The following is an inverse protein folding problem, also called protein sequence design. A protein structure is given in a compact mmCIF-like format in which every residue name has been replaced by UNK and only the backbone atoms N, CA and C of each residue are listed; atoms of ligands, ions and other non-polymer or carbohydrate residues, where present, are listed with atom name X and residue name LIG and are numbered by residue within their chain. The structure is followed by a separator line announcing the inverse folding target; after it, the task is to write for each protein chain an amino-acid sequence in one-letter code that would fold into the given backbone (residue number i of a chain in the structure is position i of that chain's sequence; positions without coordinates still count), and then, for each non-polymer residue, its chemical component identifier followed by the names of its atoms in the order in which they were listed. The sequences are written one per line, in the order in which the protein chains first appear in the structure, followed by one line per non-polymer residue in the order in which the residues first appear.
data_IF_185704893017
#
_entry.id   IF_185704893017
#
_cell.length_a   1.000
_cell.length_b   1.000
_cell.length_c   1.000
_cell.angle_alpha   90.00
_cell.angle_beta   90.00
_cell.angle_gamma   90.00
#
_symmetry.space_group_name_H-M   'P 1'
#
loop_
_entity.id
_entity.type
_entity.pdbx_description
1 polymer ?
#
# COMPACT_ATOMS: atom_id res chain seq x y z
N UNK A 1 48.48 4.00 33.92
CA UNK A 1 47.09 3.95 34.18
C UNK A 1 47.03 5.25 34.04
N UNK A 2 46.36 5.85 33.32
CA UNK A 2 46.07 7.49 32.78
C UNK A 2 45.94 8.48 31.75
N UNK A 3 46.24 7.65 30.69
CA UNK A 3 46.11 8.14 29.28
C UNK A 3 44.64 8.05 28.19
N UNK A 4 43.95 6.90 28.90
CA UNK A 4 42.80 6.55 27.97
C UNK A 4 41.12 7.37 28.25
N UNK A 5 41.42 8.05 30.05
CA UNK A 5 40.05 9.04 29.98
C UNK A 5 39.94 10.05 29.19
N UNK A 6 40.80 10.80 28.42
CA UNK A 6 41.05 11.74 27.57
C UNK A 6 40.59 11.78 26.52
N UNK A 7 40.56 10.91 25.95
CA UNK A 7 39.84 10.49 24.43
C UNK A 7 37.77 10.71 24.52
N UNK A 8 37.81 9.80 25.60
CA UNK A 8 36.26 9.40 25.97
C UNK A 8 35.49 11.12 25.89
N UNK A 9 36.01 11.88 26.83
CA UNK A 9 35.37 13.02 26.99
C UNK A 9 35.33 14.05 26.48
N UNK A 10 36.31 13.99 25.18
CA UNK A 10 36.19 14.79 24.18
C UNK A 10 35.22 14.68 22.98
N UNK A 11 34.45 13.55 22.69
CA UNK A 11 33.73 12.81 21.88
C UNK A 11 32.70 13.33 22.49
N UNK A 12 32.21 13.07 23.84
CA UNK A 12 31.12 13.27 24.40
C UNK A 12 30.96 14.54 24.15
N UNK A 13 31.59 15.85 24.49
CA UNK A 13 31.47 17.02 24.19
C UNK A 13 31.61 17.75 22.88
N UNK A 14 31.78 16.86 21.73
CA UNK A 14 31.45 16.77 20.44
C UNK A 14 29.86 16.30 19.94
N UNK A 15 29.39 15.66 20.52
CA UNK A 15 28.34 14.94 20.72
C UNK A 15 27.37 16.11 21.33
N UNK A 16 27.47 16.67 22.57
CA UNK A 16 26.87 17.60 22.96
C UNK A 16 27.14 19.29 21.93
N UNK A 17 27.84 19.92 21.20
CA UNK A 17 27.62 20.56 20.41
C UNK A 17 26.97 20.61 19.14
N UNK A 18 26.97 19.24 18.68
CA UNK A 18 25.92 18.78 17.70
C UNK A 18 24.95 18.94 17.97
N UNK A 19 24.32 18.66 19.46
CA UNK A 19 22.11 18.43 19.92
C UNK A 19 21.89 20.11 20.34
N UNK A 20 22.44 20.79 20.16
CA UNK A 20 22.41 22.41 20.93
C UNK A 20 22.49 23.69 19.72
N UNK A 21 22.57 23.03 18.44
CA UNK A 21 22.61 23.66 17.00
C UNK A 21 20.85 23.73 16.30
N UNK A 22 20.55 22.85 16.58
CA UNK A 22 19.24 22.23 15.87
C UNK A 22 17.99 22.75 16.24
N UNK A 23 17.96 23.54 17.78
CA UNK A 23 16.66 24.15 18.12
C UNK A 23 16.81 25.44 18.09
N UNK A 24 16.79 25.83 16.87
CA UNK A 24 16.10 27.14 15.99
C UNK A 24 15.58 27.04 14.68
N UNK A 25 14.91 26.62 14.50
CA UNK A 25 13.82 26.94 13.36
C UNK A 25 12.67 25.71 13.54
N UNK A 26 11.99 25.36 14.52
CA UNK A 26 10.76 24.81 14.37
C UNK A 26 9.33 25.25 13.85
N UNK A 27 9.42 26.14 13.10
CA UNK A 27 8.28 25.88 12.09
C UNK A 27 8.04 24.69 11.33
N UNK A 28 8.10 23.13 11.39
CA UNK A 28 7.76 22.59 10.39
C UNK A 28 6.54 22.42 9.94
N UNK A 29 5.88 23.75 8.86
CA UNK A 29 4.62 23.05 8.53
C UNK A 29 4.61 21.70 8.34
N UNK A 30 3.73 21.11 9.14
CA UNK A 30 3.26 19.77 8.30
C UNK A 30 2.80 19.76 6.83
N UNK A 31 3.44 19.07 6.01
CA UNK A 31 3.32 18.58 4.71
C UNK A 31 2.36 17.89 4.93
N UNK A 32 1.06 18.09 4.84
CA UNK A 32 0.10 17.13 4.43
C UNK A 32 0.34 16.21 3.29
N UNK A 33 -0.04 14.98 3.44
CA UNK A 33 -0.35 14.21 2.16
C UNK A 33 -0.82 14.64 0.88
N UNK A 34 -0.38 16.42 0.97
CA UNK A 34 -0.17 16.73 -0.73
C UNK A 34 0.10 15.59 -1.77
N UNK A 35 -0.47 15.13 -2.33
CA UNK A 35 0.37 14.34 -3.62
C UNK A 35 1.59 14.83 -4.01
N UNK A 36 2.59 14.02 -3.13
CA UNK A 36 3.98 14.36 -3.49
C UNK A 36 4.11 13.99 -4.92
N UNK A 37 4.38 15.07 -5.51
CA UNK A 37 3.88 15.31 -7.27
C UNK A 37 4.79 14.69 -8.12
N UNK A 38 5.95 13.89 -7.54
CA UNK A 38 6.52 12.98 -8.16
C UNK A 38 6.34 11.51 -8.78
N UNK A 39 5.40 11.06 -7.74
CA UNK A 39 4.94 9.47 -8.40
C UNK A 39 3.22 9.37 -8.68
N UNK A 40 3.07 10.23 -7.89
CA UNK A 40 1.18 10.27 -7.71
C UNK A 40 0.63 10.45 -8.96
N UNK A 41 -0.36 9.38 -8.96
CA UNK A 41 -1.12 9.63 -10.55
C UNK A 41 -1.33 8.58 -11.44
N UNK A 42 -1.76 8.48 -12.37
CA UNK A 42 -2.03 7.28 -13.76
C UNK A 42 -0.46 7.35 -14.50
N UNK A 43 -0.06 6.19 -14.68
CA UNK A 43 0.78 6.05 -15.90
C UNK A 43 0.30 4.87 -16.98
N UNK A 44 1.23 4.83 -18.04
CA UNK A 44 0.81 3.61 -19.12
C UNK A 44 1.81 3.72 -19.85
N UNK A 45 2.22 2.65 -20.31
CA UNK A 45 3.45 2.26 -21.36
C UNK A 45 3.80 0.90 -21.44
N UNK A 46 4.39 0.11 -21.79
CA UNK A 46 4.94 -1.00 -22.33
C UNK A 46 6.05 -2.34 -21.01
N UNK A 47 5.81 -3.50 -21.40
CA UNK A 47 6.86 -4.20 -20.35
C UNK A 47 6.47 -5.34 -21.40
N UNK A 48 8.56 -5.77 -21.48
CA UNK A 48 9.07 -7.36 -21.68
C UNK A 48 9.22 -7.97 -20.52
N UNK A 49 9.06 -9.24 -20.48
CA UNK A 49 9.67 -10.22 -19.64
C UNK A 49 9.83 -11.62 -20.04
N UNK A 50 10.39 -12.24 -19.37
CA UNK A 50 11.11 -13.74 -20.21
C UNK A 50 11.70 -14.30 -18.60
N UNK A 51 10.92 -15.47 -18.86
CA UNK A 51 11.71 -16.46 -17.45
C UNK A 51 12.09 -17.79 -18.24
N UNK A 52 13.14 -18.67 -17.68
CA UNK A 52 13.29 -19.78 -17.68
C UNK A 52 12.37 -21.08 -17.01
N UNK A 53 11.79 -21.79 -17.39
CA UNK A 53 11.34 -22.83 -15.98
C UNK A 53 12.07 -23.67 -16.00
N UNK A 54 12.86 -24.33 -15.37
CA UNK A 54 13.99 -25.62 -15.14
C UNK A 54 12.69 -27.13 -15.46
N UNK A 55 11.55 -26.56 -14.66
CA UNK A 55 10.28 -28.01 -15.14
C UNK A 55 9.70 -28.17 -16.46
N UNK A 56 10.21 -26.92 -16.93
CA UNK A 56 9.61 -27.02 -18.57
C UNK A 56 10.97 -27.38 -19.00
N UNK A 57 11.96 -28.51 -18.94
CA UNK A 57 12.95 -28.67 -19.74
C UNK A 57 13.80 -27.16 -19.82
N UNK A 58 14.08 -26.60 -19.34
CA UNK A 58 14.55 -24.80 -19.34
C UNK A 58 14.22 -24.19 -20.63
N UNK A 59 12.79 -24.19 -20.78
CA UNK A 59 12.35 -23.58 -22.14
C UNK A 59 11.85 -21.97 -21.63
N UNK A 60 12.31 -21.28 -22.64
CA UNK A 60 12.30 -19.91 -22.15
C UNK A 60 10.85 -19.74 -22.84
N UNK A 61 10.09 -18.74 -21.91
CA UNK A 61 8.68 -18.27 -21.85
C UNK A 61 8.77 -16.60 -21.91
N UNK A 62 8.11 -15.72 -22.99
CA UNK A 62 8.54 -14.48 -23.14
C UNK A 62 6.67 -13.86 -22.90
N UNK A 63 6.04 -12.37 -22.21
CA UNK A 63 5.30 -12.06 -22.43
C UNK A 63 6.19 -10.59 -23.00
N UNK A 64 5.07 -9.82 -23.77
CA UNK A 64 5.47 -8.28 -23.49
C UNK A 64 3.81 -7.84 -23.99
N UNK A 65 3.42 -6.47 -23.11
CA UNK A 65 2.23 -6.20 -23.56
C UNK A 65 2.33 -4.89 -22.93
N UNK A 66 0.98 -4.00 -22.74
CA UNK A 66 0.88 -2.46 -22.19
C UNK A 66 0.99 -2.86 -20.23
N UNK A 67 1.17 -1.97 -19.86
CA UNK A 67 1.19 -1.78 -18.20
C UNK A 67 0.38 -0.11 -17.96
N UNK A 68 -0.71 -0.17 -17.34
CA UNK A 68 -1.24 0.80 -16.64
C UNK A 68 -0.63 0.94 -15.10
N UNK A 69 -0.27 2.22 -14.95
CA UNK A 69 -0.43 2.07 -12.77
C UNK A 69 -1.16 3.18 -12.56
N UNK A 70 -1.76 2.99 -11.19
CA UNK A 70 -2.13 3.89 -10.52
C UNK A 70 -1.30 4.17 -9.50
N UNK A 71 -0.78 5.03 -9.15
CA UNK A 71 0.34 4.95 -7.94
C UNK A 71 0.26 6.55 -6.87
N UNK A 72 0.37 6.04 -5.76
CA UNK A 72 -0.09 6.99 -4.31
C UNK A 72 1.16 6.64 -3.85
N UNK A 73 2.00 8.28 -3.70
CA UNK A 73 3.21 8.49 -3.25
C UNK A 73 2.69 9.25 -1.60
N UNK A 74 3.58 8.36 -0.54
CA UNK A 74 3.50 9.07 0.49
C UNK A 74 4.43 9.29 0.91
N UNK A 75 5.27 9.98 0.76
CA UNK A 75 7.17 10.50 1.21
C UNK A 75 7.96 9.35 0.39
N UNK A 76 8.03 8.51 1.66
CA UNK A 76 9.36 7.48 0.48
C UNK A 76 8.85 6.47 0.41
N UNK A 77 7.20 6.05 1.02
CA UNK A 77 6.45 5.12 0.29
C UNK A 77 5.26 5.21 -0.99
N UNK A 78 5.48 4.18 -1.64
CA UNK A 78 4.41 3.88 -2.70
C UNK A 78 3.44 3.03 -2.50
N UNK A 79 2.32 3.10 -2.93
CA UNK A 79 1.11 2.02 -2.80
C UNK A 79 0.72 2.15 -4.27
N UNK A 80 0.29 1.40 -5.08
CA UNK A 80 -0.66 1.27 -6.33
C UNK A 80 -1.37 0.23 -6.73
N UNK A 81 -1.81 0.12 -8.21
CA UNK A 81 -2.60 -0.93 -8.33
C UNK A 81 -1.59 -0.53 -9.86
N UNK A 82 -0.91 -2.38 -10.64
CA UNK A 82 -0.64 -2.24 -12.05
C UNK A 82 -1.67 -3.06 -12.73
N UNK A 83 -1.65 -2.45 -13.87
CA UNK A 83 -2.74 -3.79 -15.19
C UNK A 83 -1.73 -4.01 -16.06
N UNK A 84 -1.37 -5.51 -16.11
CA UNK A 84 -0.50 -5.81 -17.36
C UNK A 84 -1.53 -6.30 -18.34
N UNK A 85 -1.44 -6.13 -19.87
CA UNK A 85 -1.90 -7.04 -21.40
C UNK A 85 -0.97 -8.11 -21.20
N UNK A 86 -1.63 -9.30 -21.63
CA UNK A 86 -0.66 -9.75 -22.31
C UNK A 86 0.42 -11.02 -21.33
N UNK A 87 0.59 -10.88 -19.87
CA UNK A 87 1.03 -11.59 -18.84
C UNK A 87 0.96 -12.86 -19.22
N UNK A 88 1.98 -13.65 -18.79
CA UNK A 88 2.22 -15.48 -18.66
C UNK A 88 1.49 -15.72 -17.47
N UNK A 89 0.71 -16.52 -17.59
CA UNK A 89 0.28 -17.61 -16.54
C UNK A 89 0.00 -18.80 -16.44
N UNK A 90 0.91 -19.27 -15.60
CA UNK A 90 0.99 -20.54 -15.34
C UNK A 90 0.01 -21.62 -14.69
N UNK A 91 -0.53 -22.68 -15.31
CA UNK A 91 -0.85 -23.09 -14.56
C UNK A 91 -0.88 -24.66 -14.20
N UNK A 92 0.94 -24.57 -14.02
CA UNK A 92 1.23 -26.01 -13.59
C UNK A 92 1.65 -27.06 -14.51
N UNK A 93 1.71 -26.24 -15.51
CA UNK A 93 2.12 -26.81 -17.05
C UNK A 93 3.12 -26.24 -18.16
N UNK A 94 3.90 -26.55 -18.81
CA UNK A 94 4.79 -25.82 -19.73
C UNK A 94 4.00 -25.51 -20.59
N UNK A 95 2.63 -24.94 -20.89
CA UNK A 95 2.29 -24.13 -21.84
C UNK A 95 1.52 -23.07 -21.23
N UNK A 96 1.99 -22.16 -20.56
CA UNK A 96 1.34 -20.60 -20.00
C UNK A 96 0.41 -19.93 -21.26
N UNK A 97 -0.47 -19.69 -20.65
CA UNK A 97 -1.77 -18.53 -21.29
C UNK A 97 -1.08 -17.27 -21.01
N UNK A 98 -1.43 -16.33 -22.05
CA UNK A 98 -1.58 -14.91 -21.82
C UNK A 98 -2.63 -14.46 -21.32
N UNK A 99 -2.73 -13.68 -20.82
CA UNK A 99 -3.91 -13.01 -19.98
C UNK A 99 -3.20 -11.49 -19.44
N UNK A 100 -4.74 -11.13 -18.81
CA UNK A 100 -4.57 -9.64 -18.26
C UNK A 100 -4.10 -10.03 -16.59
N UNK A 101 -3.73 -9.04 -16.39
CA UNK A 101 -2.75 -9.65 -14.61
C UNK A 101 -3.20 -8.12 -14.15
N UNK A 102 -4.25 -7.99 -12.92
CA UNK A 102 -4.48 -6.82 -11.97
C UNK A 102 -3.61 -7.09 -10.36
N UNK A 103 -2.83 -6.66 -10.32
CA UNK A 103 -1.80 -6.29 -8.76
C UNK A 103 -1.92 -5.36 -7.96
N UNK A 104 -2.24 -5.24 -7.12
CA UNK A 104 -1.35 -4.31 -5.95
C UNK A 104 0.33 -3.86 -5.92
N UNK A 105 0.37 -3.09 -5.99
CA UNK A 105 2.05 -2.72 -5.68
C UNK A 105 2.39 -1.97 -4.19
N UNK A 106 3.34 -1.93 -4.04
CA UNK A 106 4.26 -1.52 -2.97
C UNK A 106 5.22 -1.34 -3.31
N UNK A 107 5.97 -0.20 -2.34
CA UNK A 107 7.33 0.00 -2.58
C UNK A 107 8.16 1.27 -2.25
N UNK A 108 9.09 1.71 -2.86
CA UNK A 108 9.84 3.07 -2.08
C UNK A 108 10.24 3.70 -3.21
N UNK A 109 10.31 5.01 -2.88
CA UNK A 109 10.55 6.04 -3.66
C UNK A 109 12.38 7.14 -3.13
N UNK A 110 13.24 7.42 -3.52
CA UNK A 110 14.15 7.90 -3.01
C UNK A 110 14.71 9.02 -4.18
N UNK A 111 14.02 9.77 -4.55
CA UNK A 111 13.94 10.82 -5.53
C UNK A 111 14.37 10.74 -6.54
N UNK A 112 15.19 9.87 -7.11
CA UNK A 112 14.72 9.52 -8.35
C UNK A 112 14.78 7.39 -8.79
N UNK A 113 15.04 7.34 -7.87
CA UNK A 113 15.58 5.38 -7.79
C UNK A 113 13.90 4.92 -7.08
N UNK A 114 13.26 3.72 -8.06
CA UNK A 114 12.04 3.40 -7.66
C UNK A 114 12.09 1.82 -7.06
N UNK A 115 11.72 1.50 -6.51
CA UNK A 115 11.57 -0.07 -6.14
C UNK A 115 10.34 -0.51 -5.61
N UNK A 116 9.53 -1.60 -6.73
CA UNK A 116 8.26 -1.60 -6.54
C UNK A 116 8.63 -2.96 -6.28
N UNK A 117 7.31 -3.95 -5.66
CA UNK A 117 7.13 -5.29 -5.53
C UNK A 117 5.80 -5.30 -5.51
N UNK A 118 5.38 -6.39 -5.40
CA UNK A 118 3.56 -7.08 -5.23
C UNK A 118 3.48 -7.77 -3.88
N UNK A 119 2.91 -6.87 -2.99
CA UNK A 119 2.33 -7.78 -1.40
C UNK A 119 1.87 -9.46 -1.71
N UNK A 120 2.86 -10.41 -0.82
CA UNK A 120 2.97 -11.31 -0.93
C UNK A 120 3.42 -12.28 -1.86
N UNK A 121 3.81 -11.73 -2.68
CA UNK A 121 4.18 -12.78 -3.81
C UNK A 121 5.19 -13.85 -3.26
N UNK A 122 5.23 -14.98 -3.39
CA UNK A 122 6.12 -16.35 -3.40
C UNK A 122 6.99 -16.11 -4.39
N UNK A 123 7.03 -15.41 -5.50
CA UNK A 123 8.15 -15.32 -6.55
C UNK A 123 8.96 -14.06 -6.09
N UNK A 124 8.71 -13.67 -5.63
CA UNK A 124 9.38 -11.77 -5.80
C UNK A 124 9.68 -11.37 -6.39
N UNK A 125 8.56 -11.01 -7.14
CA UNK A 125 8.74 -10.08 -8.35
C UNK A 125 9.24 -8.83 -7.92
N UNK A 126 10.04 -8.08 -8.39
CA UNK A 126 10.33 -6.81 -7.76
C UNK A 126 10.39 -6.33 -9.58
N UNK A 127 10.01 -4.58 -9.14
CA UNK A 127 10.46 -3.20 -10.45
C UNK A 127 11.85 -2.11 -9.71
N UNK A 128 12.81 -2.72 -10.31
CA UNK A 128 13.84 -1.39 -9.76
C UNK A 128 14.06 -0.23 -10.68
N UNK A 129 14.18 0.29 -10.71
CA UNK A 129 14.81 1.26 -11.62
C UNK A 129 14.63 3.00 -11.23
N UNK A 130 14.03 3.88 -11.97
CA UNK A 130 14.24 5.62 -11.99
C UNK A 130 12.69 6.44 -12.53
N UNK A 131 12.59 6.87 -11.76
CA UNK A 131 11.64 7.90 -12.26
C UNK A 131 11.81 9.05 -12.49
N UNK A 132 11.73 9.63 -13.47
CA UNK A 132 12.34 11.14 -14.07
C UNK A 132 11.05 11.89 -14.54
N UNK A 133 10.50 12.78 -14.40
CA UNK A 133 9.32 14.03 -14.53
C UNK A 133 8.23 13.20 -14.80
N UNK A 134 7.75 12.75 -15.92
CA UNK A 134 7.14 12.13 -16.48
C UNK A 134 6.96 10.71 -17.27
N UNK A 135 8.15 9.92 -17.06
CA UNK A 135 8.89 9.01 -17.08
C UNK A 135 9.13 8.10 -16.26
N UNK A 136 8.50 7.12 -16.13
CA UNK A 136 9.46 5.55 -15.30
C UNK A 136 9.79 4.98 -16.26
N UNK A 137 11.34 4.18 -15.83
CA UNK A 137 11.79 2.98 -16.58
C UNK A 137 11.95 2.21 -15.15
N UNK A 138 11.78 0.86 -15.46
CA UNK A 138 12.41 -0.38 -14.30
C UNK A 138 12.63 -1.33 -15.24
N UNK A 139 13.69 -1.95 -14.70
CA UNK A 139 13.67 -3.89 -14.73
C UNK A 139 12.98 -4.67 -13.59
N UNK A 140 12.45 -5.73 -14.24
CA UNK A 140 11.78 -6.88 -13.88
C UNK A 140 12.47 -8.30 -12.96
N UNK A 141 12.48 -8.15 -12.25
CA UNK A 141 13.38 -9.50 -11.84
C UNK A 141 12.57 -9.96 -10.86
N UNK A 142 12.74 -11.63 -10.99
CA UNK A 142 11.98 -12.50 -9.66
C UNK A 142 13.05 -13.55 -8.94
N UNK A 143 12.44 -14.20 -8.08
CA UNK A 143 13.41 -15.10 -7.44
C UNK A 143 13.63 -16.62 -7.88
N UNK A 144 12.32 -16.69 -9.12
CA UNK A 144 12.67 -18.02 -10.07
C UNK A 144 13.72 -17.56 -11.55
N UNK A 145 14.51 -16.36 -11.60
CA UNK A 145 15.24 -15.79 -12.83
C UNK A 145 14.72 -15.36 -13.91
N UNK A 146 13.28 -14.76 -13.84
CA UNK A 146 12.37 -13.82 -14.58
C UNK A 146 13.27 -13.01 -14.72
N UNK A 147 13.53 -12.21 -16.06
CA UNK A 147 13.94 -10.90 -15.96
C UNK A 147 13.03 -9.98 -17.40
N UNK A 148 13.22 -9.07 -16.98
CA UNK A 148 11.90 -7.70 -18.09
C UNK A 148 12.82 -6.28 -17.77
N UNK A 149 11.74 -5.82 -18.52
CA UNK A 149 12.29 -3.93 -18.73
C UNK A 149 10.79 -3.61 -18.81
N UNK A 150 9.98 -2.51 -17.80
CA UNK A 150 8.94 -1.87 -18.08
C UNK A 150 9.25 -0.30 -17.98
N UNK A 151 8.90 0.43 -18.96
CA UNK A 151 8.29 1.46 -19.60
C UNK A 151 7.61 2.22 -19.13
N UNK A 152 6.85 3.39 -18.76
CA UNK A 152 5.53 4.05 -18.57
C UNK A 152 5.90 5.72 -18.55
N UNK A 153 4.75 6.11 -19.15
CA UNK A 153 5.06 7.73 -19.22
C UNK A 153 3.51 7.99 -17.96
N UNK A 154 3.72 9.59 -17.80
CA UNK A 154 2.71 10.22 -16.98
C UNK A 154 1.38 9.40 -17.69
N UNK A 155 0.14 9.69 -17.96
CA UNK A 155 -1.43 9.23 -18.66
C UNK A 155 -0.73 11.03 -19.14
N UNK A 156 -1.22 11.77 -19.97
CA UNK A 156 -1.22 13.31 -20.26
C UNK A 156 -2.79 13.63 -19.49
N UNK A 157 -2.84 14.99 -19.19
CA UNK A 157 -3.87 15.33 -18.11
C UNK A 157 -4.53 16.81 -18.63
N UNK A 158 -5.58 16.89 -19.55
CA UNK A 158 -6.10 18.39 -19.99
C UNK A 158 -5.83 19.09 -18.42
N UNK A 159 -5.83 20.37 -18.08
CA UNK A 159 -5.93 21.35 -16.98
C UNK A 159 -7.19 20.93 -16.26
N UNK A 160 -6.74 20.90 -15.27
CA UNK A 160 -8.34 20.34 -14.47
C UNK A 160 -9.73 21.84 -14.28
N UNK A 161 -10.58 21.75 -14.79
CA UNK A 161 -11.41 22.39 -14.89
C UNK A 161 -12.49 23.00 -13.51
N UNK A 162 -12.39 22.06 -12.39
CA UNK A 162 -12.62 21.42 -11.34
C UNK A 162 -12.16 21.16 -9.95
N UNK A 163 -11.81 21.68 -9.32
CA UNK A 163 -11.09 21.22 -7.98
C UNK A 163 -11.62 19.97 -7.22
N UNK A 164 -11.30 19.16 -7.06
CA UNK A 164 -12.15 17.75 -6.46
C UNK A 164 -11.32 18.23 -4.81
N UNK A 165 -10.61 19.20 -4.43
CA UNK A 165 -10.58 18.62 -2.78
C UNK A 165 -11.72 19.43 -2.02
N UNK A 166 -11.78 18.39 -0.72
CA UNK A 166 -13.00 18.32 -0.05
C UNK A 166 -13.36 16.59 0.66
N UNK A 167 -14.61 16.85 1.32
CA UNK A 167 -15.25 15.99 1.99
C UNK A 167 -16.63 15.32 0.95
N UNK A 168 -16.44 14.64 0.61
CA UNK A 168 -17.77 13.69 -0.46
C UNK A 168 -18.65 13.14 0.19
N UNK A 169 -19.97 12.64 -0.28
CA UNK A 169 -20.57 11.54 0.68
C UNK A 169 -21.80 11.08 -0.10
N UNK A 170 -21.82 9.91 -0.06
CA UNK A 170 -23.52 9.82 -0.91
C UNK A 170 -23.47 8.35 -0.51
N UNK A 171 -23.69 7.30 -1.94
CA UNK A 171 -23.91 6.04 -1.77
C UNK A 171 -23.15 5.44 -3.23
N UNK A 172 -22.91 4.23 -2.95
CA UNK A 172 -22.49 3.20 -4.16
C UNK A 172 -23.28 1.82 -4.13
N UNK A 173 -23.72 1.37 -5.51
CA UNK A 173 -23.97 0.29 -5.83
C UNK A 173 -22.72 -0.82 -6.46
N UNK A 174 -22.41 -1.75 -5.97
CA UNK A 174 -21.52 -2.51 -6.40
C UNK A 174 -21.73 -3.98 -7.00
N UNK A 175 -21.28 -4.45 -7.61
CA UNK A 175 -21.53 -5.86 -7.88
C UNK A 175 -19.89 -6.63 -7.88
N UNK A 176 -19.83 -7.82 -6.69
CA UNK A 176 -18.76 -8.57 -6.99
C UNK A 176 -18.57 -9.61 -8.00
N UNK A 177 -17.70 -9.73 -8.30
CA UNK A 177 -17.87 -11.72 -9.15
C UNK A 177 -17.18 -12.66 -8.31
N UNK A 178 -17.23 -13.81 -7.93
CA UNK A 178 -16.68 -14.51 -7.04
C UNK A 178 -16.02 -15.71 -8.23
N UNK A 179 -15.04 -16.67 -7.79
CA UNK A 179 -14.31 -17.07 -8.43
C UNK A 179 -15.07 -18.33 -8.91
N UNK A 180 -16.29 -18.80 -8.66
CA UNK A 180 -17.14 -19.52 -9.19
C UNK A 180 -18.02 -19.33 -9.85
N UNK A 181 -17.61 -17.90 -10.02
CA UNK A 181 -18.78 -17.62 -11.86
C UNK A 181 -20.17 -16.56 -11.05
N UNK A 182 -20.46 -16.94 -9.36
CA UNK A 182 -21.55 -15.71 -9.38
C UNK A 182 -21.26 -14.62 -9.21
N UNK A 183 -22.26 -13.99 -9.24
CA UNK A 183 -21.98 -12.21 -8.31
C UNK A 183 -22.98 -12.30 -7.82
N UNK A 184 -22.73 -10.91 -6.77
CA UNK A 184 -23.35 -10.32 -5.87
C UNK A 184 -23.47 -9.06 -6.01
N UNK A 185 -24.47 -8.55 -5.16
CA UNK A 185 -24.85 -6.93 -5.62
C UNK A 185 -25.02 -6.47 -3.84
N UNK A 186 -24.23 -5.25 -4.15
CA UNK A 186 -24.41 -5.05 -2.52
C UNK A 186 -24.54 -3.44 -2.65
N UNK A 187 -24.72 -2.66 -1.45
CA UNK A 187 -24.90 -0.94 -1.56
C UNK A 187 -24.75 -0.73 -0.29
N UNK A 188 -24.33 0.34 -0.09
CA UNK A 188 -23.83 1.34 1.11
C UNK A 188 -23.79 2.29 0.74
N UNK A 189 -23.24 2.95 1.99
CA UNK A 189 -23.01 4.51 2.30
C UNK A 189 -21.40 4.62 1.68
N UNK A 190 -21.01 5.98 1.12
CA UNK A 190 -19.76 6.12 0.79
C UNK A 190 -19.40 6.94 1.71
N UNK A 191 -18.10 7.51 1.88
CA UNK A 191 -17.37 9.06 2.19
C UNK A 191 -15.95 8.70 1.28
N UNK A 192 -16.02 10.18 0.77
CA UNK A 192 -14.51 10.02 0.13
C UNK A 192 -13.86 11.22 0.33
N UNK A 193 -12.80 11.11 1.24
CA UNK A 193 -11.94 12.80 1.18
C UNK A 193 -10.60 13.07 0.40
N UNK A 194 -10.61 14.20 -0.03
CA UNK A 194 -9.69 14.05 -1.50
C UNK A 194 -8.66 15.60 -1.72
N UNK A 195 -7.39 15.35 -1.57
CA UNK A 195 -6.36 16.72 -2.21
C UNK A 195 -6.21 16.59 -3.21
N UNK A 196 -6.51 17.59 -4.15
CA UNK A 196 -5.97 17.92 -5.14
C UNK A 196 -4.45 18.23 -5.23
N UNK A 197 -3.72 18.34 -5.85
CA UNK A 197 -2.16 18.91 -6.28
C UNK A 197 -2.25 19.25 -7.85
N UNK A 198 -2.18 20.15 -8.57
CA UNK A 198 -2.24 20.33 -10.73
C UNK A 198 -3.48 19.34 -10.68
N UNK A 199 -2.45 18.13 -11.48
CA UNK A 199 -4.09 17.46 -12.44
C UNK A 199 -4.19 16.25 -11.26
N UNK A 200 -3.08 15.70 -10.33
CA UNK A 200 -3.38 14.80 -9.54
C UNK A 200 -4.23 15.00 -8.03
N UNK A 201 -4.89 13.92 -7.91
CA UNK A 201 -5.54 14.05 -6.37
C UNK A 201 -5.66 12.21 -5.48
N UNK A 202 -5.28 12.54 -4.29
CA UNK A 202 -5.24 11.50 -3.58
C UNK A 202 -6.00 11.54 -2.53
N UNK A 203 -6.27 11.10 -1.37
CA UNK A 203 -6.78 10.81 -0.43
C UNK A 203 -7.45 9.26 0.04
N UNK A 204 -8.51 9.12 0.87
CA UNK A 204 -9.14 8.33 1.53
C UNK A 204 -10.69 8.06 1.14
N UNK A 205 -11.15 7.27 0.64
CA UNK A 205 -12.87 6.31 0.56
C UNK A 205 -12.94 5.28 1.46
N UNK A 206 -13.91 5.70 2.22
CA UNK A 206 -14.44 5.11 3.35
C UNK A 206 -15.69 4.48 2.81
N UNK A 207 -16.01 3.24 2.40
CA UNK A 207 -17.51 1.89 2.69
C UNK A 207 -17.69 1.72 3.21
N UNK A 208 -19.01 1.93 3.70
CA UNK A 208 -20.11 1.13 5.03
C UNK A 208 -20.82 -0.21 3.83
N UNK A 209 -20.88 -1.14 4.75
CA UNK A 209 -21.77 -1.98 4.50
C UNK A 209 -21.04 -3.20 3.69
N UNK A 210 -19.81 -3.47 3.50
CA UNK A 210 -18.84 -4.44 2.54
C UNK A 210 -19.05 -5.51 2.67
N UNK A 211 -19.31 -6.63 1.80
CA UNK A 211 -19.79 -7.86 2.33
C UNK A 211 -18.20 -8.68 1.78
N UNK A 212 -17.67 -9.41 2.80
CA UNK A 212 -16.72 -10.60 3.04
C UNK A 212 -17.50 -11.64 2.37
N UNK A 213 -16.74 -12.67 1.52
CA UNK A 213 -16.99 -13.77 0.99
C UNK A 213 -15.89 -15.06 1.54
N UNK A 214 -16.51 -15.68 1.46
CA UNK A 214 -15.71 -17.38 1.95
C UNK A 214 -15.78 -17.63 0.13
N UNK A 215 -14.25 -18.87 0.04
CA UNK A 215 -14.40 -19.31 -1.42
C UNK A 215 -15.66 -20.20 -1.99
N UNK A 216 -16.94 -20.53 -1.67
CA UNK A 216 -17.90 -20.56 -2.42
C UNK A 216 -18.99 -19.35 -2.54
N UNK A 217 -18.40 -18.40 -1.86
CA UNK A 217 -19.14 -16.94 -2.37
C UNK A 217 -20.19 -16.72 -1.16
N UNK A 218 -20.15 -17.48 -0.03
CA UNK A 218 -21.16 -16.95 0.90
C UNK A 218 -20.98 -16.04 1.86
N UNK A 219 -21.53 -14.92 2.05
CA UNK A 219 -21.44 -14.32 2.68
C UNK A 219 -21.15 -14.34 4.38
N UNK A 220 -19.98 -13.81 4.35
CA UNK A 220 -19.24 -14.64 6.36
C UNK A 220 -19.70 -13.55 6.59
N UNK A 221 -19.62 -12.29 6.51
CA UNK A 221 -18.77 -10.68 7.47
C UNK A 221 -19.70 -9.52 6.61
N UNK A 222 -20.09 -8.46 6.98
CA UNK A 222 -20.05 -7.33 6.36
C UNK A 222 -19.62 -6.19 7.59
N UNK A 223 -18.19 -5.23 6.57
CA UNK A 223 -17.00 -4.83 6.84
C UNK A 223 -17.59 -3.43 6.44
N UNK A 224 -17.01 -2.01 7.10
CA UNK A 224 -16.64 -0.75 6.95
C UNK A 224 -15.08 -0.69 6.28
N UNK A 225 -15.15 -0.52 5.42
CA UNK A 225 -13.82 -0.30 4.85
C UNK A 225 -13.31 1.38 4.70
N UNK A 226 -12.18 1.36 5.00
CA UNK A 226 -11.26 2.51 4.52
C UNK A 226 -10.01 2.02 3.71
N UNK A 227 -9.91 2.52 2.47
CA UNK A 227 -9.02 2.06 1.52
C UNK A 227 -8.06 3.64 0.72
N UNK A 228 -7.39 4.10 0.93
CA UNK A 228 -6.45 4.77 -0.58
C UNK A 228 -6.79 5.23 -1.61
N UNK A 229 -7.08 6.19 -2.10
CA UNK A 229 -7.60 6.68 -3.38
C UNK A 229 -6.24 7.27 -4.00
N UNK A 230 -6.34 7.55 -5.72
CA UNK A 230 -5.12 7.91 -5.88
C UNK A 230 -5.73 8.32 -7.40
N UNK A 231 -5.28 9.00 -7.83
CA UNK A 231 -5.53 9.15 -9.64
C UNK A 231 -5.21 10.48 -10.23
N UNK A 232 -5.80 11.05 -11.57
CA UNK A 232 -5.93 12.37 -12.00
C UNK A 232 -7.14 13.06 -12.17
N UNK A 233 -7.17 14.33 -12.35
CA UNK A 233 -8.29 14.88 -12.76
C UNK A 233 -8.05 15.81 -13.31
N UNK A 234 -8.73 15.35 -15.02
CA UNK A 234 -8.36 16.17 -15.85
C UNK A 234 -9.84 16.58 -16.49
N UNK A 235 -9.67 18.00 -17.00
CA UNK A 235 -11.69 18.79 -17.17
C UNK A 235 -12.36 18.14 -16.28
N UNK A 236 -13.53 17.71 -16.35
CA UNK A 236 -14.00 17.54 -15.25
C UNK A 236 -14.03 16.43 -14.90
N UNK A 237 -13.54 15.79 -15.24
CA UNK A 237 -13.20 13.90 -15.14
C UNK A 237 -11.76 13.51 -13.99
N UNK A 238 -12.40 12.59 -13.09
CA UNK A 238 -11.14 12.38 -12.10
C UNK A 238 -11.31 10.80 -12.58
N UNK A 239 -9.69 10.13 -12.94
CA UNK A 239 -9.71 8.78 -13.47
C UNK A 239 -8.60 8.53 -12.32
N UNK A 240 -8.82 7.30 -11.81
CA UNK A 240 -7.53 6.43 -10.80
C UNK A 240 -8.40 5.34 -10.32
N UNK A 241 -7.89 4.84 -8.89
CA UNK A 241 -8.17 3.61 -8.65
C UNK A 241 -8.48 3.88 -7.31
N UNK A 242 -8.87 3.47 -6.26
CA UNK A 242 -9.11 2.24 -5.40
C UNK A 242 -7.89 1.49 -4.98
N UNK A 243 -7.00 1.92 -3.71
CA UNK A 243 -5.78 1.05 -3.61
C UNK A 243 -6.37 0.39 -2.10
N UNK A 244 -7.03 -1.11 -1.92
CA UNK A 244 -6.36 -2.26 -0.97
C UNK A 244 -5.11 -2.69 -0.84
N UNK A 245 -4.74 -2.39 0.20
CA UNK A 245 -3.14 -2.63 0.62
C UNK A 245 -2.79 -4.32 0.71
N UNK A 246 -4.14 -5.05 1.10
CA UNK A 246 -4.23 -6.34 1.28
C UNK A 246 -4.35 -6.90 0.30
N UNK A 247 -4.67 -6.89 -1.15
CA UNK A 247 -4.82 -7.03 -2.16
C UNK A 247 -6.27 -7.54 -2.50
N UNK A 248 -7.09 -7.04 -1.68
CA UNK A 248 -8.58 -7.87 -1.52
C UNK A 248 -9.34 -7.19 -2.41
N UNK A 249 -9.33 -5.79 -2.21
CA UNK A 249 -10.59 -4.84 -3.02
C UNK A 249 -9.52 -4.29 -4.36
N UNK A 250 -9.24 -4.29 -4.84
CA UNK A 250 -8.69 -4.03 -6.49
C UNK A 250 -9.59 -2.97 -7.50
N UNK A 251 -10.16 -1.85 -7.57
CA UNK A 251 -10.72 -1.35 -8.27
C UNK A 251 -10.73 0.01 -9.38
N UNK A 252 -10.47 0.24 -10.18
CA UNK A 252 -10.55 1.62 -11.21
C UNK A 252 -11.38 2.51 -10.94
N UNK A 253 -11.62 3.43 -10.64
CA UNK A 253 -12.96 4.70 -10.87
C UNK A 253 -12.53 5.51 -11.79
N UNK A 254 -13.61 5.51 -12.71
CA UNK A 254 -13.88 6.93 -13.08
C UNK A 254 -14.97 7.68 -12.88
N UNK A 255 -15.03 8.84 -12.76
CA UNK A 255 -16.13 9.92 -12.28
C UNK A 255 -15.96 11.07 -12.93
N UNK A 256 -17.49 11.79 -13.15
CA UNK A 256 -17.44 12.86 -13.77
C UNK A 256 -17.97 13.88 -12.10
N UNK A 257 -17.08 15.01 -12.10
CA UNK A 257 -16.97 16.18 -11.24
C UNK A 257 -17.26 17.00 -11.65
N UNK A 258 -18.70 17.84 -10.99
CA UNK A 258 -19.76 18.91 -11.37
C UNK A 258 -19.10 19.75 -9.63
N UNK A 259 -19.86 21.28 -9.84
CA UNK A 259 -19.11 22.21 -8.78
C UNK A 259 -19.78 21.50 -7.63
N UNK A 260 -20.95 20.59 -7.01
CA UNK A 260 -21.13 20.01 -5.86
C UNK A 260 -21.37 18.70 -5.74
N UNK A 261 -21.32 17.84 -7.27
CA UNK A 261 -21.84 16.49 -7.61
C UNK A 261 -20.66 15.47 -7.72
N UNK A 262 -20.27 14.57 -7.69
CA UNK A 262 -19.63 13.43 -8.14
C UNK A 262 -20.10 12.31 -8.43
N UNK A 263 -20.47 11.72 -9.55
CA UNK A 263 -20.66 10.51 -10.27
C UNK A 263 -20.05 9.71 -10.83
N UNK A 264 -19.44 8.33 -10.38
CA UNK A 264 -18.48 7.44 -11.12
C UNK A 264 -18.99 6.03 -11.55
N UNK A 265 -17.94 5.48 -12.16
CA UNK A 265 -18.39 4.12 -12.72
C UNK A 265 -16.97 3.41 -11.99
N UNK A 266 -16.99 2.20 -11.23
CA UNK A 266 -15.99 1.05 -11.43
C UNK A 266 -16.16 -0.05 -11.97
N UNK A 267 -15.67 0.38 -12.92
CA UNK A 267 -15.24 -1.21 -13.96
C UNK A 267 -14.04 -1.66 -13.76
N UNK A 268 -13.98 -3.26 -13.06
CA UNK A 268 -13.78 -4.12 -12.77
C UNK A 268 -12.77 -4.79 -14.03
N UNK A 269 -11.27 -5.07 -14.11
CA UNK A 269 -10.78 -5.47 -15.07
C UNK A 269 -10.91 -7.34 -15.36
N UNK A 270 -11.25 -7.51 -14.53
CA UNK A 270 -11.27 -9.03 -14.25
C UNK A 270 -12.02 -10.12 -13.42
N UNK A 271 -12.19 -11.52 -14.18
CA UNK A 271 -12.70 -12.24 -13.85
C UNK A 271 -13.81 -12.16 -12.35
N UNK A 272 -12.78 -11.58 -11.58
CA UNK A 272 -12.74 -11.67 -10.34
C UNK A 272 -13.42 -9.91 -9.64
N UNK A 273 -13.41 -8.88 -10.62
CA UNK A 273 -13.45 -7.57 -10.16
C UNK A 273 -14.67 -7.76 -9.45
N UNK A 274 -14.69 -6.39 -8.66
CA UNK A 274 -16.01 -5.21 -8.35
C UNK A 274 -16.23 -4.90 -9.66
N UNK A 275 -17.73 -4.32 -10.10
CA UNK A 275 -17.72 -3.28 -10.78
C UNK A 275 -19.23 -2.97 -10.09
N UNK A 276 -19.59 -1.43 -10.84
CA UNK A 276 -20.55 -0.41 -10.19
C UNK A 276 -20.92 0.73 -10.16
N UNK A 277 -21.36 1.05 -9.78
CA UNK A 277 -21.47 3.44 -9.85
C UNK A 277 -21.56 3.68 -8.17
N UNK A 278 -21.13 4.88 -7.99
CA UNK A 278 -21.55 6.13 -6.91
C UNK A 278 -22.03 7.29 -6.92
N UNK A 279 -22.62 7.98 -6.13
CA UNK A 279 -23.10 8.99 -6.59
C UNK A 279 -23.06 10.01 -5.43
N UNK A 280 -22.29 10.68 -5.22
CA UNK A 280 -21.43 11.74 -4.01
C UNK A 280 -21.66 12.77 -3.99
N UNK A 281 -21.91 13.71 -3.19
CA UNK A 281 -22.27 15.35 -3.31
C UNK A 281 -20.91 15.90 -1.86
N UNK A 282 -20.53 17.19 -2.63
CA UNK A 282 -19.92 17.90 -1.77
C UNK A 282 -20.08 17.94 -0.40
N UNK A 283 -19.41 17.68 0.86
CA UNK A 283 -19.89 18.40 2.00
C UNK A 283 -19.09 19.61 2.42
N UNK A 284 -18.41 19.62 1.80
CA UNK A 284 -17.13 20.63 1.80
C UNK A 284 -15.91 21.05 1.15
N UNK A 285 -15.67 21.99 0.96
CA UNK A 285 -14.37 22.13 0.08
C UNK A 285 -13.15 22.08 0.74
N UNK A 286 -13.11 22.46 1.80
CA UNK A 286 -11.94 22.45 2.83
C UNK A 286 -11.10 21.09 2.92
N UNK A 287 -9.77 20.69 2.66
CA UNK A 287 -8.74 20.07 2.59
C UNK A 287 -9.08 19.32 4.03
N UNK A 288 -9.24 18.15 3.59
CA UNK A 288 -9.44 17.51 5.08
C UNK A 288 -8.00 17.09 5.86
N UNK A 289 -8.44 16.74 6.97
CA UNK A 289 -6.88 16.25 7.89
C UNK A 289 -6.22 15.92 7.52
N UNK A 290 -4.70 15.70 7.79
CA UNK A 290 -3.92 14.53 7.48
C UNK A 290 -2.49 14.61 8.09
N UNK A 291 -3.03 15.31 9.58
CA UNK A 291 -1.97 15.37 10.31
C UNK A 291 -0.72 14.17 11.13
N UNK A 292 -1.33 13.07 10.53
CA UNK A 292 -0.77 11.62 10.71
C UNK A 292 -0.37 11.06 9.21
N UNK A 293 -0.81 11.79 8.24
CA UNK A 293 -0.02 11.19 6.98
C UNK A 293 1.28 11.63 6.59
N UNK A 294 2.10 10.42 6.05
CA UNK A 294 3.37 9.86 6.03
C UNK A 294 3.92 8.42 5.66
N UNK A 295 5.64 8.30 5.82
CA UNK A 295 6.13 7.46 5.79
C UNK A 295 6.92 7.35 7.54
N UNK A 296 6.70 6.39 7.80
CA UNK A 296 7.51 6.13 8.96
C UNK A 296 8.31 4.77 9.01
N UNK A 297 9.45 4.97 9.33
CA UNK A 297 10.58 3.91 9.78
C UNK A 297 11.12 3.72 10.87
N UNK A 298 10.65 2.30 11.49
CA UNK A 298 11.50 1.27 13.14
C UNK A 298 11.19 0.28 13.18
N UNK A 299 11.24 -0.69 14.20
CA UNK A 299 10.83 -1.69 14.16
C UNK A 299 9.81 -2.36 14.73
N UNK A 300 9.39 -3.49 14.83
CA UNK A 300 8.49 -4.67 15.47
C UNK A 300 9.56 -5.49 16.09
N UNK A 301 8.31 -6.24 17.40
CA UNK A 301 8.65 -7.43 18.19
C UNK A 301 7.30 -7.75 18.62
N UNK A 302 7.50 -8.75 17.85
CA UNK A 302 6.41 -10.43 17.96
C UNK A 302 6.59 -11.59 18.80
N UNK A 303 5.49 -12.36 19.46
CA UNK A 303 5.52 -13.19 20.43
C UNK A 303 5.07 -14.39 19.97
N UNK A 304 5.58 -15.34 19.49
CA UNK A 304 4.25 -16.30 18.90
C UNK A 304 4.28 -17.44 19.72
N UNK A 305 3.52 -18.28 20.08
CA UNK A 305 2.99 -19.18 20.56
C UNK A 305 2.59 -20.83 20.31
N UNK A 306 3.63 -21.17 19.70
CA UNK A 306 3.21 -22.05 18.60
C UNK A 306 3.15 -23.46 19.16
N UNK A 307 3.02 -23.44 20.84
CA UNK A 307 2.85 -25.01 21.83
C UNK A 307 1.77 -25.69 21.32
N UNK A 308 0.75 -24.88 20.98
CA UNK A 308 -0.36 -25.96 21.05
C UNK A 308 -0.57 -26.64 19.32
N UNK A 309 0.33 -26.69 18.89
CA UNK A 309 0.76 -27.06 17.43
C UNK A 309 2.11 -27.66 17.18
N UNK A 310 3.47 -27.28 17.71
CA UNK A 310 4.34 -28.14 17.54
C UNK A 310 5.24 -28.56 18.57
N UNK A 311 5.15 -29.58 18.74
CA UNK A 311 5.41 -30.45 20.26
C UNK A 311 7.26 -30.43 20.64
N UNK A 312 7.79 -29.50 19.38
CA UNK A 312 9.20 -29.48 19.52
C UNK A 312 10.00 -27.93 19.37
N UNK A 313 8.92 -26.68 19.71
CA UNK A 313 9.26 -25.22 19.28
C UNK A 313 8.29 -24.82 20.26
N UNK A 314 8.41 -24.11 21.01
CA UNK A 314 7.86 -23.51 22.33
C UNK A 314 7.17 -22.19 21.80
N UNK A 315 7.46 -21.33 22.69
CA UNK A 315 6.97 -19.87 22.29
C UNK A 315 8.64 -19.14 21.86
N UNK A 316 8.30 -18.51 20.41
CA UNK A 316 9.19 -18.00 19.76
C UNK A 316 8.83 -15.84 19.96
N UNK A 317 10.45 -15.68 19.62
CA UNK A 317 10.07 -14.20 19.66
C UNK A 317 11.44 -13.95 18.16
N UNK A 318 10.46 -13.23 17.88
CA UNK A 318 10.41 -12.44 16.45
C UNK A 318 10.77 -10.78 16.25
N UNK A 319 11.97 -10.56 15.72
CA UNK A 319 11.96 -8.56 15.89
C UNK A 319 12.59 -8.11 14.50
N UNK A 320 12.32 -7.15 14.00
CA UNK A 320 13.02 -6.96 12.53
C UNK A 320 12.57 -5.62 12.28
N UNK A 321 13.17 -4.34 11.37
CA UNK A 321 12.57 -3.72 10.49
C UNK A 321 11.24 -3.09 10.29
N UNK A 322 10.57 -2.32 10.68
CA UNK A 322 9.33 -1.87 9.93
C UNK A 322 8.89 -0.80 8.98
N UNK A 323 8.37 -0.70 8.38
CA UNK A 323 8.05 0.68 7.69
C UNK A 323 6.20 0.70 7.80
N UNK A 324 5.92 1.81 7.52
CA UNK A 324 4.96 2.45 8.06
C UNK A 324 4.27 3.44 6.82
N UNK A 325 2.66 3.40 6.20
CA UNK A 325 2.99 4.61 5.30
C UNK A 325 1.32 4.24 5.37
N UNK A 326 0.94 5.87 6.03
CA UNK A 326 -0.30 6.27 6.36
C UNK A 326 -0.40 7.57 5.25
N UNK A 327 -2.05 7.48 4.67
CA UNK A 327 -2.90 8.02 3.96
C UNK A 327 -3.71 8.37 4.99
N UNK A 328 -4.34 9.67 4.94
CA UNK A 328 -5.28 10.31 5.84
C UNK A 328 -6.21 11.27 5.49
N UNK A 329 -7.53 11.33 5.64
CA UNK A 329 -8.55 12.24 4.74
C UNK A 329 -9.37 12.08 6.27
N UNK A 330 -9.12 13.52 6.78
CA UNK A 330 -9.84 13.72 8.12
C UNK A 330 -10.07 12.72 8.76
N UNK A 331 -10.94 12.03 9.57
CA UNK A 331 -10.92 11.04 10.41
C UNK A 331 -10.58 9.65 9.98
N UNK A 332 -10.89 9.32 8.71
CA UNK A 332 -10.52 8.02 8.24
C UNK A 332 -9.15 7.93 7.37
N UNK A 333 -8.33 7.30 7.43
CA UNK A 333 -6.97 6.40 7.49
C UNK A 333 -7.12 5.14 6.75
N UNK A 334 -6.28 4.87 5.97
CA UNK A 334 -5.78 3.87 5.02
C UNK A 334 -3.86 4.23 4.68
N UNK A 335 -3.53 2.90 4.79
CA UNK A 335 -1.91 2.32 4.83
C UNK A 335 -1.72 1.19 5.14
N UNK A 336 -0.37 0.87 5.08
CA UNK A 336 -0.05 -0.21 5.21
C UNK A 336 1.49 0.08 6.10
N UNK A 337 1.71 -1.08 6.38
CA UNK A 337 2.62 -1.76 7.53
C UNK A 337 3.63 -2.68 6.74
N UNK A 338 4.70 -2.66 6.79
CA UNK A 338 5.75 -3.82 6.26
C UNK A 338 6.40 -4.51 7.38
N UNK A 339 6.52 -5.63 7.37
CA UNK A 339 7.62 -6.30 8.92
C UNK A 339 8.79 -7.14 7.93
N UNK A 340 9.29 -6.58 7.63
CA UNK A 340 11.09 -7.00 7.03
C UNK A 340 11.23 -8.00 7.58
N UNK A 341 12.43 -9.01 6.66
CA UNK A 341 12.84 -9.50 7.94
C UNK A 341 12.21 -10.60 8.19
N UNK A 342 10.76 -10.91 8.26
CA UNK A 342 10.06 -12.05 9.29
C UNK A 342 10.57 -13.38 8.53
N UNK A 343 10.37 -14.38 9.72
CA UNK A 343 10.51 -15.67 9.95
C UNK A 343 8.89 -16.29 10.07
N UNK A 344 8.60 -17.41 9.92
CA UNK A 344 7.33 -17.77 9.69
C UNK A 344 7.40 -19.55 10.45
N UNK A 345 6.61 -19.92 11.04
CA UNK A 345 6.98 -21.46 11.40
C UNK A 345 5.71 -22.26 10.77
N UNK A 346 6.77 -23.49 10.00
CA UNK A 346 5.97 -24.71 9.38
C UNK A 346 5.91 -25.61 9.91
N UNK A 347 4.79 -26.67 10.21
CA UNK A 347 4.60 -27.38 10.45
C UNK A 347 4.81 -29.02 9.71
N UNK A 348 5.50 -29.91 9.94
CA UNK A 348 5.48 -31.07 9.06
C UNK A 348 4.31 -31.83 9.43
N UNK A 349 2.92 -31.47 10.03
CA UNK A 349 2.23 -32.41 10.11
C UNK A 349 2.34 -33.42 11.61
N UNK A 350 3.28 -33.82 11.44
CA UNK A 350 3.51 -34.86 12.90
C UNK A 350 3.94 -33.85 13.84
N UNK A 351 3.72 -33.43 14.39
CA UNK A 351 3.67 -31.82 15.66
C UNK A 351 5.20 -31.50 15.73
N UNK A 352 5.89 -31.62 14.62
CA UNK A 352 7.32 -31.36 13.84
C UNK A 352 7.31 -29.99 13.80
N UNK A 353 7.77 -28.99 13.94
CA UNK A 353 7.83 -27.86 13.24
C UNK A 353 9.58 -27.06 12.98
N UNK A 354 9.84 -26.09 12.11
CA UNK A 354 10.62 -25.81 11.24
C UNK A 354 10.69 -23.93 11.30
N UNK A 355 11.51 -23.07 11.85
CA UNK A 355 11.33 -22.06 11.61
C UNK A 355 12.37 -21.52 10.24
N UNK A 356 11.52 -20.69 9.55
CA UNK A 356 12.27 -20.63 8.20
C UNK A 356 11.95 -18.80 7.90
N UNK A 357 13.06 -18.57 6.72
CA UNK A 357 12.40 -17.38 6.63
C UNK A 357 11.74 -17.08 5.74
N UNK A 358 10.51 -15.88 5.89
CA UNK A 358 9.37 -15.58 4.84
C UNK A 358 9.72 -14.32 4.38
N UNK A 359 8.65 -13.84 3.44
CA UNK A 359 8.96 -13.18 2.60
C UNK A 359 8.69 -11.65 3.83
N UNK A 360 8.63 -10.30 3.06
CA UNK A 360 8.19 -9.37 4.01
C UNK A 360 6.85 -9.68 4.07
N UNK A 361 6.17 -9.18 5.34
CA UNK A 361 4.59 -9.41 5.78
C UNK A 361 4.24 -7.80 5.62
N UNK A 362 2.98 -8.10 4.54
CA UNK A 362 2.73 -6.57 4.34
C UNK A 362 1.45 -6.56 5.26
N UNK A 363 0.96 -5.43 5.93
CA UNK A 363 -0.59 -5.52 6.93
C UNK A 363 -1.17 -4.59 6.24
N UNK A 364 -2.26 -4.86 6.23
CA UNK A 364 -3.04 -3.57 5.66
C UNK A 364 -3.38 -2.65 7.07
N UNK A 365 -3.47 -1.32 6.69
CA UNK A 365 -4.43 -0.82 8.12
C UNK A 365 -4.99 0.19 7.43
N UNK A 366 -6.30 0.04 8.40
CA UNK A 366 -7.54 0.91 7.78
C UNK A 366 -8.38 1.00 8.99
N UNK A 367 -8.44 2.27 9.52
CA UNK A 367 -9.50 2.60 10.52
C UNK A 367 -10.05 3.91 10.46
N UNK A 368 -10.62 4.29 11.27
CA UNK A 368 -10.72 5.38 11.97
C UNK A 368 -10.37 6.16 13.15
N UNK A 369 -9.46 7.26 13.06
CA UNK A 369 -9.14 8.22 14.14
C UNK A 369 -10.05 8.51 14.89
N UNK A 370 -9.90 8.41 16.59
CA UNK A 370 -10.77 8.84 17.28
C UNK A 370 -9.79 9.43 18.55
N UNK A 371 -9.39 10.76 18.29
CA UNK A 371 -8.09 11.79 18.45
C UNK A 371 -6.99 11.11 18.42
N UNK A 372 -6.35 10.46 18.84
CA UNK A 372 -4.87 10.52 18.54
C UNK A 372 -4.87 8.72 18.45
N UNK A 373 -5.54 7.38 18.54
CA UNK A 373 -6.13 6.55 18.29
C UNK A 373 -6.86 6.22 16.77
N UNK A 374 -6.46 5.23 16.49
CA UNK A 374 -6.77 4.40 15.14
C UNK A 374 -7.13 3.03 15.78
N UNK A 375 -8.30 2.84 15.71
CA UNK A 375 -8.58 1.08 15.78
C UNK A 375 -9.01 0.46 14.11
N UNK A 376 -7.96 -0.59 14.41
CA UNK A 376 -8.30 -1.12 13.08
C UNK A 376 -8.44 -2.65 13.29
N UNK A 377 -9.36 -3.52 11.43
CA UNK A 377 -9.64 -4.70 11.86
C UNK A 377 -8.98 -4.94 10.96
N UNK A 378 -8.31 -6.17 11.05
CA UNK A 378 -7.42 -6.32 9.75
C UNK A 378 -8.24 -7.79 9.61
N UNK A 379 -8.66 -8.08 8.21
CA UNK A 379 -9.34 -9.48 8.15
C UNK A 379 -8.15 -10.15 7.62
N UNK A 380 -7.89 -11.18 8.57
CA UNK A 380 -7.02 -12.58 8.07
C UNK A 380 -8.18 -13.36 7.21
N UNK A 381 -7.30 -13.87 6.26
CA UNK A 381 -7.71 -14.91 5.23
C UNK A 381 -8.38 -16.43 5.87
N UNK A 382 -8.52 -16.53 6.88
CA UNK A 382 -9.21 -17.38 7.57
C UNK A 382 -10.44 -17.11 8.23
N UNK A 383 -10.96 -15.39 7.74
CA UNK A 383 -12.25 -15.07 8.26
C UNK A 383 -12.34 -14.13 9.61
N UNK A 384 -10.91 -14.17 10.09
CA UNK A 384 -10.90 -13.97 12.01
C UNK A 384 -9.99 -12.91 11.88
N UNK A 385 -10.52 -11.79 12.69
CA UNK A 385 -10.59 -9.92 11.94
C UNK A 385 -9.38 -10.60 13.69
N UNK A 386 -8.15 -9.71 12.97
CA UNK A 386 -7.35 -9.36 13.75
C UNK A 386 -7.50 -7.88 14.55
N UNK A 387 -7.76 -7.71 16.00
CA UNK A 387 -7.52 -5.92 16.55
C UNK A 387 -6.20 -5.32 16.50
N UNK A 388 -5.90 -4.63 15.66
CA UNK A 388 -5.05 -3.57 15.38
C UNK A 388 -4.95 -2.36 16.43
N UNK A 389 -4.46 -2.17 17.15
CA UNK A 389 -4.87 -0.48 17.85
C UNK A 389 -3.51 0.15 17.62
N UNK A 390 -3.50 1.25 16.52
CA UNK A 390 -2.42 2.55 16.41
C UNK A 390 -2.85 3.67 17.57
N UNK A 391 -1.87 4.07 18.13
CA UNK A 391 -1.72 5.15 18.70
C UNK A 391 -0.29 6.27 17.93
N UNK A 392 -1.15 7.33 18.15
CA UNK A 392 -0.39 8.42 16.75
C UNK A 392 0.58 9.24 18.24
N UNK A 393 1.64 9.48 18.65
CA UNK A 393 2.03 10.92 19.06
C UNK A 393 3.03 11.62 18.15
N UNK A 394 2.78 12.91 18.35
CA UNK A 394 3.81 13.60 17.45
C UNK A 394 4.97 13.78 16.99
N UNK A 395 5.90 12.55 17.06
CA UNK A 395 6.55 11.91 16.63
C UNK A 395 6.74 10.72 16.50
N UNK A 396 6.38 9.91 16.64
CA UNK A 396 5.84 8.25 16.92
C UNK A 396 4.49 7.25 16.92
N UNK A 397 4.60 6.37 15.54
CA UNK A 397 3.54 5.57 15.71
C UNK A 397 4.00 4.80 16.70
N UNK A 398 3.07 3.91 17.50
CA UNK A 398 2.94 2.67 18.22
C UNK A 398 1.88 2.22 17.96
N UNK A 399 1.48 0.64 17.57
CA UNK A 399 0.73 0.33 17.61
C UNK A 399 0.73 -1.69 17.63
N UNK A 400 -0.30 -2.42 18.29
CA UNK A 400 -0.27 -3.53 18.80
C UNK A 400 -1.15 -4.46 17.90
N UNK A 401 -0.92 -5.41 17.70
CA UNK A 401 -1.65 -6.52 16.40
C UNK A 401 -2.04 -7.48 17.58
N UNK A 402 -2.75 -8.08 18.22
CA UNK A 402 -3.30 -9.11 18.88
C UNK A 402 -4.00 -10.66 18.17
N UNK A 403 -3.80 -11.55 17.86
CA UNK A 403 -4.19 -12.02 16.84
C UNK A 403 -5.29 -13.46 17.49
N UNK A 404 -5.74 -13.66 16.82
CA UNK A 404 -6.76 -15.00 17.38
C UNK A 404 -6.40 -16.42 17.88
N UNK A 405 -4.86 -16.44 18.27
CA UNK A 405 -4.32 -16.87 19.23
C UNK A 405 -3.76 -16.69 20.15
N UNK A 406 -3.71 -15.15 20.48
CA UNK A 406 -3.53 -14.46 21.43
C UNK A 406 -1.57 -13.90 21.34
N UNK A 407 -1.36 -14.41 19.98
CA UNK A 407 -0.02 -13.94 19.85
C UNK A 407 0.40 -12.18 19.70
N UNK A 408 1.12 -11.81 20.41
CA UNK A 408 1.24 -10.16 20.03
C UNK A 408 2.57 -9.88 19.54
N UNK A 409 1.96 -9.21 18.22
CA UNK A 409 2.83 -8.15 17.78
C UNK A 409 2.50 -6.57 17.90
N UNK A 410 4.05 -5.69 18.12
CA UNK A 410 3.79 -4.87 18.50
C UNK A 410 5.11 -3.57 17.63
N UNK A 411 4.69 -2.82 17.14
CA UNK A 411 5.65 -2.01 16.23
C UNK A 411 6.08 -0.74 17.10
N UNK A 412 6.94 -0.07 16.69
CA UNK A 412 7.14 1.59 16.45
C UNK A 412 8.25 2.30 15.81
N UNK A 413 7.62 3.08 15.12
CA UNK A 413 7.73 3.64 13.52
C UNK A 413 8.18 5.62 14.18
N UNK A 414 9.23 6.24 13.21
CA UNK A 414 9.09 7.56 13.46
C UNK A 414 9.07 8.23 12.00
N UNK A 415 8.44 9.16 11.86
CA UNK A 415 8.70 9.94 10.63
C UNK A 415 10.46 9.86 10.21
N UNK A 416 10.42 9.17 9.07
CA UNK A 416 11.76 9.07 8.39
C UNK A 416 12.48 10.38 7.54
N UNK A 417 14.07 10.50 8.41
CA UNK A 417 14.73 11.35 7.91
C UNK A 417 14.25 12.49 6.65
N UNK A 418 13.45 13.83 6.54
CA UNK A 418 13.11 14.71 5.72
C UNK A 418 14.68 14.70 5.06
N UNK A 419 14.84 14.35 3.76
CA UNK A 419 15.96 14.71 2.90
C UNK A 419 15.27 16.06 2.64
N UNK A 420 16.11 17.35 2.60
CA UNK A 420 15.97 18.75 2.51
C UNK A 420 16.03 18.58 1.12
N UNK A 421 14.70 19.02 0.31
CA UNK A 421 14.43 19.11 -1.21
C UNK A 421 15.83 19.76 -1.53
N UNK A 422 16.90 18.91 -2.17
CA UNK A 422 18.26 20.33 -3.14
C UNK A 422 17.58 21.01 -3.83
N UNK A 423 17.46 21.82 -3.78
CA UNK A 423 17.25 23.35 -4.50
C UNK A 423 17.85 23.21 -5.95
N UNK A 424 17.25 22.96 -7.27
CA UNK A 424 17.64 22.98 -8.70
C UNK A 424 18.22 24.55 -8.30
N UNK A 425 20.32 24.23 -8.61
CA UNK A 425 21.13 25.38 -8.81
C UNK A 425 20.37 25.66 -10.34
N UNK A 426 19.88 27.10 -10.66
CA UNK A 426 19.65 27.42 -11.48
C UNK A 426 20.73 28.00 -12.24
#
# INVERSE_FOLDING_TARGET
MGQDQGRARRSHERARAAAVAVLSTLIGVAVPATAQTTLTGNWSGNYSYSIQVGACQNKTFTSNGSVTFTLLQVGHAIQGRADFSDFLIFSGNCSPAKGEVTSVIVGTFDGANLALAFPNDSSITQFSGHASGDSISAQISDAIGGTGSLTASRAPANPASVDATGTWSGNYNFTDRCANGHTLSYSGAVTLGLTQSGSQAAGVASLANVPLYDQNCNKIATLNMTMSVAGAVSGGTFSGGVVDPSGSFEFPITATIDSGAMSGMVSGSNQTSTTGSFTLTRATTQRPAADFAGSYEGTYSETDNEAPFCNNIGSLKFSGPASVSIVQAGNSLSGVLILQDELTVTSNGFGGCLVIDAPDAVLPLYGTLSGNTMTATVPLSSGIAASFTVTFDSTTIRGSLTDAFGDLATFTATPGPRHRAVRPSS
#
